data_IF_204370672740
#
_entry.id   IF_204370672740
#
_cell.length_a   1.000
_cell.length_b   1.000
_cell.length_c   1.000
_cell.angle_alpha   90.00
_cell.angle_beta   90.00
_cell.angle_gamma   90.00
#
_symmetry.space_group_name_H-M   'P 1'
#
loop_
_entity.id
_entity.type
_entity.pdbx_description
1 polymer ?
#
# COMPACT_ATOMS: atom_id res chain seq x y z
N UNK A 1 12.31 -13.87 -36.85
CA UNK A 1 12.91 -13.28 -35.84
C UNK A 1 12.11 -12.35 -35.03
N UNK A 2 12.08 -12.72 -34.23
CA UNK A 2 10.91 -11.93 -33.51
C UNK A 2 11.66 -10.83 -32.48
N UNK A 3 11.99 -10.01 -32.12
CA UNK A 3 12.56 -8.89 -31.71
C UNK A 3 11.93 -8.91 -30.58
N UNK A 4 11.84 -9.73 -29.23
CA UNK A 4 11.12 -9.05 -28.03
C UNK A 4 11.76 -7.98 -27.47
N UNK A 5 11.01 -6.78 -27.97
CA UNK A 5 11.26 -5.68 -26.60
C UNK A 5 10.83 -5.53 -25.82
N UNK A 6 12.24 -6.05 -25.25
CA UNK A 6 12.10 -6.19 -23.28
C UNK A 6 11.50 -5.01 -22.81
N UNK A 7 9.95 -5.08 -22.21
CA UNK A 7 9.85 -3.55 -21.93
C UNK A 7 10.03 -3.38 -20.25
N UNK A 8 10.65 -2.55 -20.11
CA UNK A 8 10.86 -1.99 -18.72
C UNK A 8 10.29 -2.91 -17.83
N UNK A 9 10.61 -3.51 -17.01
CA UNK A 9 9.44 -4.16 -15.31
C UNK A 9 8.65 -3.45 -15.39
N UNK A 10 8.65 -2.09 -15.36
CA UNK A 10 7.73 -1.22 -14.37
C UNK A 10 7.05 -0.75 -15.53
N UNK A 11 6.43 -0.89 -16.55
CA UNK A 11 5.24 -1.04 -17.53
C UNK A 11 4.12 -2.69 -17.02
N UNK A 12 5.01 -3.48 -16.08
CA UNK A 12 4.45 -4.69 -16.33
C UNK A 12 3.63 -4.69 -15.06
N UNK A 13 3.65 -3.58 -14.04
CA UNK A 13 2.65 -2.97 -12.73
C UNK A 13 1.95 -2.69 -12.79
N UNK A 14 1.65 -1.24 -14.19
CA UNK A 14 0.82 -0.05 -14.57
C UNK A 14 -0.63 -0.67 -15.37
N UNK A 15 0.08 -2.14 -15.80
CA UNK A 15 -1.14 -2.23 -16.62
C UNK A 15 -2.55 -2.59 -16.08
N UNK A 16 -3.37 -2.39 -15.93
CA UNK A 16 -5.14 -2.73 -15.09
C UNK A 16 -4.91 -1.89 -13.51
N UNK A 17 -3.83 -1.68 -12.87
CA UNK A 17 -3.79 -1.23 -11.36
C UNK A 17 -5.05 0.20 -11.58
N UNK A 18 -6.18 0.38 -10.84
CA UNK A 18 -7.29 0.81 -10.69
C UNK A 18 -6.81 2.11 -9.36
N UNK A 19 -6.56 3.04 -9.97
CA UNK A 19 -6.12 4.52 -8.92
C UNK A 19 -7.46 5.03 -7.78
N UNK A 20 -7.27 5.31 -6.83
CA UNK A 20 -8.44 5.36 -5.99
C UNK A 20 -7.83 6.91 -5.38
N UNK A 21 -8.65 7.84 -5.30
CA UNK A 21 -8.11 9.73 -5.02
C UNK A 21 -8.52 9.55 -3.29
N UNK A 22 -7.47 10.37 -2.92
CA UNK A 22 -7.30 10.36 -1.61
C UNK A 22 -8.46 10.35 -1.01
N UNK A 23 -8.21 10.04 0.25
CA UNK A 23 -9.72 9.95 1.26
C UNK A 23 -10.68 8.79 0.35
N UNK A 24 -10.62 8.81 -0.57
CA UNK A 24 -11.79 7.48 -0.91
C UNK A 24 -11.83 6.08 -0.64
N UNK A 25 -12.75 5.69 -1.01
CA UNK A 25 -12.96 4.13 -0.35
C UNK A 25 -13.14 3.02 -1.69
N UNK A 26 -12.39 1.98 -1.88
CA UNK A 26 -12.37 1.07 -2.60
C UNK A 26 -13.43 0.29 -2.74
N UNK A 27 -14.49 -0.17 -3.55
CA UNK A 27 -15.20 -1.14 -2.81
C UNK A 27 -15.13 -2.00 -3.87
N UNK A 28 -14.80 -3.49 -4.04
CA UNK A 28 -15.01 -4.24 -5.45
C UNK A 28 -13.90 -5.60 -5.01
N UNK A 29 -14.28 -7.13 -5.79
CA UNK A 29 -13.97 -7.36 -5.20
C UNK A 29 -14.06 -8.80 -3.93
N UNK A 30 -15.67 -8.22 -3.38
CA UNK A 30 -15.28 -9.02 -1.91
C UNK A 30 -14.92 -8.14 -1.18
N UNK A 31 -13.86 -7.19 -1.39
CA UNK A 31 -13.17 -6.18 -0.17
C UNK A 31 -13.71 -4.81 -0.47
N UNK A 32 -13.20 -4.03 1.09
CA UNK A 32 -13.70 -2.52 1.09
C UNK A 32 -12.17 -2.24 1.33
N UNK A 33 -11.76 -1.22 1.02
CA UNK A 33 -10.52 -0.45 1.52
C UNK A 33 -10.09 0.69 1.40
N UNK A 34 -10.11 1.42 2.77
CA UNK A 34 -9.65 2.60 2.83
C UNK A 34 -8.82 3.06 3.28
N UNK A 35 -7.78 4.26 2.79
CA UNK A 35 -6.70 5.08 3.49
C UNK A 35 -7.09 6.14 4.82
N UNK A 36 -6.96 5.68 6.15
CA UNK A 36 -7.11 6.48 6.77
C UNK A 36 -5.91 7.39 7.51
N UNK A 37 -4.96 7.20 7.80
CA UNK A 37 -4.10 7.86 7.85
C UNK A 37 -3.05 8.19 7.23
N UNK A 38 -1.81 8.97 7.07
CA UNK A 38 -0.52 8.81 6.51
C UNK A 38 0.26 9.64 7.59
N UNK A 39 1.14 8.87 8.67
CA UNK A 39 2.05 9.56 9.32
C UNK A 39 3.35 9.28 9.24
N UNK A 40 4.35 10.27 9.49
CA UNK A 40 5.75 10.01 9.73
C UNK A 40 6.25 10.22 11.21
N UNK A 41 6.76 8.91 11.65
CA UNK A 41 7.63 9.09 12.77
C UNK A 41 9.32 9.16 12.92
N UNK A 42 9.86 9.90 13.64
CA UNK A 42 10.92 10.44 13.31
C UNK A 42 12.08 8.89 14.35
N UNK A 43 11.59 8.84 15.03
CA UNK A 43 12.49 7.80 16.05
C UNK A 43 11.72 6.18 16.23
N UNK A 44 12.07 5.11 15.57
CA UNK A 44 12.77 5.06 13.84
C UNK A 44 11.87 6.12 13.29
N UNK A 45 13.00 6.39 12.20
CA UNK A 45 11.93 6.89 10.79
C UNK A 45 11.44 6.02 10.05
N UNK A 46 10.10 6.30 10.21
CA UNK A 46 9.08 5.37 9.10
C UNK A 46 8.09 6.11 8.58
N UNK A 47 7.42 5.56 7.44
CA UNK A 47 6.33 5.95 7.54
C UNK A 47 4.93 5.37 7.88
N UNK A 48 4.44 5.29 8.50
CA UNK A 48 2.90 4.46 8.71
C UNK A 48 1.77 4.56 8.22
N UNK A 49 1.10 3.84 7.33
CA UNK A 49 0.00 3.80 6.90
C UNK A 49 -0.83 3.16 7.07
N UNK A 50 -2.38 3.88 7.75
CA UNK A 50 -3.51 2.97 8.36
C UNK A 50 -4.57 2.82 7.29
N UNK A 51 -4.70 1.80 7.27
CA UNK A 51 -5.52 1.15 6.29
C UNK A 51 -7.00 0.71 7.37
N UNK A 52 -8.30 0.86 6.47
CA UNK A 52 -9.87 0.34 7.38
C UNK A 52 -9.73 -0.54 6.08
N UNK A 53 -10.25 -1.61 6.71
CA UNK A 53 -10.16 -3.16 5.56
C UNK A 53 -10.95 -3.90 6.18
N UNK A 54 -12.08 -4.37 5.09
CA UNK A 54 -13.36 -5.25 5.71
C UNK A 54 -12.98 -6.21 4.02
N UNK A 55 -12.60 -7.66 4.76
CA UNK A 55 -12.73 -8.70 3.52
C UNK A 55 -13.92 -9.74 3.54
N UNK A 56 -14.69 -10.29 2.61
CA UNK A 56 -15.96 -10.71 2.43
C UNK A 56 -15.40 -11.72 2.11
N UNK A 57 -13.87 -12.13 1.58
CA UNK A 57 -13.71 -13.44 0.96
C UNK A 57 -12.13 -13.66 1.92
N UNK A 58 -11.33 -15.08 1.08
CA UNK A 58 -10.45 -15.57 2.16
C UNK A 58 -9.33 -14.85 1.22
N UNK A 59 -7.96 -13.66 1.64
CA UNK A 59 -7.18 -13.13 1.17
C UNK A 59 -6.09 -13.20 1.10
N UNK A 60 -4.90 -13.78 0.47
CA UNK A 60 -3.30 -14.82 1.20
C UNK A 60 -3.18 -13.18 0.86
N UNK A 61 -2.73 -12.35 2.12
CA UNK A 61 -2.24 -10.93 1.95
C UNK A 61 -0.95 -11.33 2.96
N UNK A 62 0.15 -10.11 2.62
CA UNK A 62 1.48 -10.35 3.90
C UNK A 62 2.01 -8.58 2.86
N UNK A 63 2.66 -8.73 3.66
CA UNK A 63 3.73 -7.34 3.39
C UNK A 63 4.28 -7.14 1.85
N UNK A 64 4.16 -7.36 1.75
CA UNK A 64 4.45 -7.67 -0.17
C UNK A 64 3.38 -7.43 -1.17
N UNK A 65 2.06 -7.53 -0.06
CA UNK A 65 1.00 -7.26 -0.78
C UNK A 65 0.86 -5.71 -0.83
N UNK A 66 1.81 -4.90 -0.43
CA UNK A 66 1.74 -3.54 -0.09
C UNK A 66 3.11 -2.65 -0.25
N UNK A 67 3.08 -1.64 -0.98
CA UNK A 67 4.45 -1.21 -1.81
C UNK A 67 3.81 0.83 -1.19
N UNK A 68 4.87 0.92 -0.91
CA UNK A 68 4.52 2.55 -0.78
C UNK A 68 5.45 3.75 -1.74
N UNK A 69 5.20 4.36 -2.76
CA UNK A 69 5.85 5.03 -3.73
C UNK A 69 6.21 6.42 -2.98
N UNK A 70 7.32 6.90 -3.15
CA UNK A 70 8.21 7.61 -2.67
C UNK A 70 8.68 9.27 -3.59
N UNK A 71 8.12 10.31 -3.06
CA UNK A 71 8.40 10.99 -4.87
C UNK A 71 9.94 11.61 -4.88
N UNK A 72 10.65 11.04 -3.79
CA UNK A 72 12.15 10.98 -4.73
C UNK A 72 13.18 9.95 -4.96
N UNK A 73 12.28 9.23 -4.87
CA UNK A 73 12.68 7.31 -5.55
C UNK A 73 12.25 6.81 -7.17
N UNK A 74 12.88 6.07 -7.25
CA UNK A 74 12.32 5.50 -8.38
C UNK A 74 11.94 3.98 -8.14
N UNK A 75 11.92 3.49 -6.93
CA UNK A 75 11.74 2.17 -6.44
C UNK A 75 10.53 2.41 -5.08
N UNK A 76 9.67 1.15 -5.00
CA UNK A 76 8.67 1.01 -4.31
C UNK A 76 9.16 0.32 -3.38
N UNK A 77 8.96 1.10 -2.35
CA UNK A 77 9.14 0.59 -0.87
C UNK A 77 8.46 -0.33 -0.34
N UNK A 78 8.43 -1.76 -0.46
CA UNK A 78 7.90 -2.77 0.22
C UNK A 78 7.14 -2.86 1.73
N UNK A 79 6.00 -2.70 2.16
CA UNK A 79 5.73 -2.49 3.86
C UNK A 79 6.64 -3.63 4.50
N UNK A 80 7.01 -3.37 6.05
CA UNK A 80 7.80 -3.89 6.68
C UNK A 80 6.86 -5.62 7.38
N UNK A 81 7.54 -6.23 7.93
CA UNK A 81 7.14 -7.59 8.48
C UNK A 81 5.91 -6.80 9.57
N UNK A 82 5.03 -7.77 10.17
CA UNK A 82 4.53 -7.60 11.22
C UNK A 82 5.40 -7.59 12.44
N UNK A 83 5.44 -6.93 13.13
CA UNK A 83 6.04 -6.95 14.26
C UNK A 83 5.67 -7.32 16.08
N UNK A 84 4.15 -8.55 15.58
CA UNK A 84 3.74 -9.13 16.30
C UNK A 84 2.24 -8.15 16.93
N UNK A 85 2.38 -6.79 16.65
CA UNK A 85 0.60 -6.33 17.34
C UNK A 85 -0.11 -6.12 16.32
N UNK A 86 -1.60 -6.47 17.13
CA UNK A 86 -2.65 -6.50 16.62
C UNK A 86 -3.08 -6.01 14.86
N UNK A 87 -2.46 -4.48 15.39
CA UNK A 87 -2.76 -4.21 14.22
C UNK A 87 -1.93 -3.77 13.26
N UNK A 88 -0.87 -4.63 13.54
CA UNK A 88 0.12 -5.38 11.95
C UNK A 88 0.03 -6.32 11.62
N UNK A 89 -0.84 -7.66 12.38
CA UNK A 89 -0.98 -8.36 11.47
C UNK A 89 -2.21 -8.71 10.40
N UNK A 90 -1.35 -9.56 8.86
CA UNK A 90 -2.28 -9.64 7.83
C UNK A 90 -3.67 -10.65 7.59
N UNK A 91 -3.87 -11.22 9.30
CA UNK A 91 -5.40 -12.20 9.73
C UNK A 91 -6.11 -11.64 9.92
N UNK A 92 -7.30 -11.74 8.59
CA UNK A 92 -8.34 -11.11 7.95
C UNK A 92 -9.44 -12.18 8.92
N UNK A 93 -10.43 -11.65 9.67
CA UNK A 93 -11.32 -12.33 9.61
C UNK A 93 -12.73 -12.12 8.73
N UNK A 94 -13.05 -12.93 8.03
CA UNK A 94 -14.40 -12.54 7.17
C UNK A 94 -15.38 -11.55 7.68
N UNK A 95 -15.69 -10.67 6.89
CA UNK A 95 -17.01 -9.70 7.05
C UNK A 95 -16.90 -8.85 8.57
N UNK A 96 -15.77 -8.13 8.95
CA UNK A 96 -15.17 -7.98 10.42
C UNK A 96 -14.40 -6.71 9.75
N UNK A 97 -14.55 -5.34 9.77
CA UNK A 97 -14.16 -3.88 9.65
C UNK A 97 -12.87 -4.39 10.44
N UNK A 98 -11.39 -4.21 10.31
CA UNK A 98 -10.38 -3.59 10.97
C UNK A 98 -9.66 -2.81 10.59
N UNK A 99 -8.81 -2.18 11.32
CA UNK A 99 -7.87 -1.40 11.08
C UNK A 99 -6.41 -2.12 10.74
N UNK A 100 -5.19 -1.72 9.93
CA UNK A 100 -4.25 -2.66 9.48
C UNK A 100 -3.28 -1.60 9.32
N UNK A 101 -2.27 -1.25 10.14
CA UNK A 101 -1.14 -0.18 10.53
C UNK A 101 -0.36 -0.94 9.61
N UNK A 102 0.45 -0.37 8.33
CA UNK A 102 1.22 -0.96 7.60
C UNK A 102 2.41 -0.01 7.93
N UNK A 103 4.02 -0.45 7.81
CA UNK A 103 4.85 0.47 8.13
C UNK A 103 5.91 0.32 7.12
N UNK A 104 6.71 1.47 6.84
CA UNK A 104 7.61 1.58 5.66
C UNK A 104 9.26 2.37 5.73
N UNK A 105 10.10 1.50 5.65
CA UNK A 105 11.19 2.54 5.82
C UNK A 105 11.07 3.86 5.37
N UNK A 106 11.31 5.06 6.16
CA UNK A 106 11.65 5.96 5.35
C UNK A 106 12.73 6.62 5.02
N UNK A 107 12.84 7.15 3.96
CA UNK A 107 14.44 7.74 3.75
C UNK A 107 15.00 9.21 4.25
N UNK A 108 15.80 9.22 4.74
CA UNK A 108 16.55 10.35 5.25
C UNK A 108 16.92 11.09 4.70
N UNK A 109 15.94 11.77 3.68
CA UNK A 109 15.93 12.21 2.68
C UNK A 109 14.43 13.68 3.87
N UNK A 110 14.94 14.96 3.39
CA UNK A 110 13.78 15.35 4.10
C UNK A 110 12.81 15.94 3.53
N UNK A 111 12.82 16.17 2.25
CA UNK A 111 11.96 16.09 1.17
C UNK A 111 10.89 15.62 0.68
N UNK A 112 11.76 13.88 0.88
CA UNK A 112 10.39 12.45 0.72
C UNK A 112 9.28 13.08 1.39
N UNK A 113 8.56 12.19 0.61
CA UNK A 113 6.37 11.88 1.29
C UNK A 113 6.37 10.89 0.43
N UNK A 114 5.55 10.23 0.68
CA UNK A 114 4.42 9.02 0.04
C UNK A 114 3.89 10.04 -0.89
N UNK A 115 3.36 9.29 -1.70
CA UNK A 115 2.94 9.74 -2.85
C UNK A 115 1.51 8.46 -3.01
N UNK A 116 1.76 7.26 -3.56
CA UNK A 116 1.20 6.26 -3.43
C UNK A 116 1.39 5.30 -2.27
N UNK A 117 0.35 4.24 -2.41
CA UNK A 117 -0.09 3.31 -1.91
C UNK A 117 -0.58 2.36 -3.02
N UNK A 118 0.72 0.91 -3.35
CA UNK A 118 0.34 0.45 -3.94
C UNK A 118 -0.23 -1.06 -3.61
N UNK A 119 -1.50 -1.58 -3.80
CA UNK A 119 -2.18 -2.92 -3.49
C UNK A 119 -1.78 -3.88 -4.55
N UNK A 120 -1.17 -4.80 -4.61
CA UNK A 120 -1.21 -6.28 -5.45
C UNK A 120 -1.90 -6.75 -5.57
N UNK A 121 -3.02 -7.23 -5.13
CA UNK A 121 -3.99 -8.16 -4.90
C UNK A 121 -5.15 -7.06 -4.07
N UNK A 122 -6.34 -6.61 -4.61
CA UNK A 122 -6.36 -6.11 -5.91
C UNK A 122 -5.61 -4.78 -6.45
N UNK A 123 -5.04 -5.09 -7.89
CA UNK A 123 -4.59 -4.03 -8.31
C UNK A 123 -4.65 -2.51 -8.20
N UNK A 124 -4.36 -2.04 -7.01
CA UNK A 124 -4.56 -0.54 -6.83
C UNK A 124 -3.81 0.41 -6.40
N UNK A 125 -4.06 1.61 -6.76
CA UNK A 125 -3.16 2.85 -6.10
C UNK A 125 -3.36 3.77 -5.24
N UNK A 126 -3.62 3.66 -4.20
CA UNK A 126 -4.24 4.65 -3.45
C UNK A 126 -3.17 5.55 -3.16
N UNK A 127 -3.78 7.33 -4.13
CA UNK A 127 -3.59 8.35 -3.67
C UNK A 127 -3.40 8.94 -2.31
N UNK A 128 -1.97 9.42 -2.09
CA UNK A 128 -1.67 10.04 -0.15
C UNK A 128 -1.79 11.15 0.16
N UNK A 129 -1.82 12.01 -1.29
CA UNK A 129 -1.84 13.66 -1.13
C UNK A 129 -3.01 14.15 -0.15
N UNK A 130 -2.84 14.79 0.43
CA UNK A 130 -3.90 15.86 0.95
C UNK A 130 -4.89 14.67 2.61
N UNK A 131 -3.85 13.39 2.60
CA UNK A 131 -4.67 12.54 3.98
C UNK A 131 -3.56 13.25 5.27
N UNK A 132 -4.12 13.42 5.82
CA UNK A 132 -3.72 14.01 7.64
C UNK A 132 -3.99 12.76 8.62
#
# INVERSE_FOLDING_TARGET
MFALYGLPPILRAIYGEETIAAGETYEGDGRVIRVVSVDRVTEPELYLVTLAITSNKTWDVGRETFQLEISTQDEWIPAMEADGRPATSFDFVLGEPRELLLQFEAPLRVDARPVELHVTDPRLAFELEGIE
#
